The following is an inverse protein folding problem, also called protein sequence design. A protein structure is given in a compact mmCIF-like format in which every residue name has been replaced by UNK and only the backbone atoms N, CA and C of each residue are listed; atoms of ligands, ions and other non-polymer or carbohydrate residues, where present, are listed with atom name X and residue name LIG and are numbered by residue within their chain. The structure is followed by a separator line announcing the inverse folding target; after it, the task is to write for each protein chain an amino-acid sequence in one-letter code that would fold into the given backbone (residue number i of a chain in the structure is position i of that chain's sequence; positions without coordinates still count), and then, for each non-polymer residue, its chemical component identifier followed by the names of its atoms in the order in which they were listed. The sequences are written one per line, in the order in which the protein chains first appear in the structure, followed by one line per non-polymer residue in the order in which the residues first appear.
data_IF_779202749818
#
_entry.id   IF_779202749818
#
_cell.length_a   1.000
_cell.length_b   1.000
_cell.length_c   1.000
_cell.angle_alpha   90.00
_cell.angle_beta   90.00
_cell.angle_gamma   90.00
#
_symmetry.space_group_name_H-M   'P 1'
#
loop_
_entity.id
_entity.type
_entity.pdbx_description
1 polymer ?
#
# COMPACT_ATOMS: atom_id res chain seq x y z
N UNK A 1 -62.51 20.14 -9.09
CA UNK A 1 -61.15 19.20 -9.54
C UNK A 1 -59.91 20.01 -9.29
N UNK A 2 -59.52 19.36 -8.11
CA UNK A 2 -58.20 19.19 -8.34
C UNK A 2 -57.37 18.64 -8.56
N UNK A 3 -56.23 19.12 -9.41
CA UNK A 3 -55.28 18.37 -9.51
C UNK A 3 -53.85 18.10 -9.33
N UNK A 4 -53.72 17.40 -8.91
CA UNK A 4 -52.48 16.91 -7.37
C UNK A 4 -51.08 16.95 -8.31
N UNK A 5 -49.51 17.45 -8.70
CA UNK A 5 -48.64 17.18 -9.32
C UNK A 5 -47.87 16.26 -8.69
N UNK A 6 -47.61 14.72 -8.76
CA UNK A 6 -46.51 14.26 -7.90
C UNK A 6 -45.48 14.57 -8.66
N UNK A 7 -44.13 15.05 -8.22
CA UNK A 7 -42.96 15.51 -8.62
C UNK A 7 -42.47 13.92 -8.24
N UNK A 8 -42.14 13.29 -8.87
CA UNK A 8 -40.98 12.06 -8.71
C UNK A 8 -39.79 12.38 -8.42
N UNK A 9 -39.19 12.03 -7.20
CA UNK A 9 -37.88 12.22 -6.85
C UNK A 9 -37.25 11.33 -7.29
N UNK A 10 -36.20 11.36 -8.59
CA UNK A 10 -35.55 10.27 -9.29
C UNK A 10 -33.89 9.93 -8.29
N UNK A 11 -33.94 9.60 -7.40
CA UNK A 11 -32.90 8.74 -6.62
C UNK A 11 -31.98 8.05 -7.33
N UNK A 12 -30.99 9.12 -8.03
CA UNK A 12 -29.67 8.63 -8.48
C UNK A 12 -28.55 7.48 -7.08
N UNK A 13 -29.10 5.95 -7.51
CA UNK A 13 -27.62 5.40 -6.92
C UNK A 13 -26.74 5.64 -7.69
N UNK A 14 -25.82 6.44 -7.23
CA UNK A 14 -24.32 6.06 -7.89
C UNK A 14 -23.99 5.11 -7.44
N UNK A 15 -23.83 3.64 -8.71
CA UNK A 15 -22.91 2.91 -8.75
C UNK A 15 -21.47 3.09 -8.70
N UNK A 16 -20.75 3.21 -7.79
CA UNK A 16 -19.43 3.35 -7.70
C UNK A 16 -18.72 2.05 -7.85
N UNK A 17 -18.67 1.32 -9.04
CA UNK A 17 -18.19 0.52 -9.44
C UNK A 17 -16.68 0.46 -9.63
N UNK A 18 -16.26 -0.59 -9.36
CA UNK A 18 -14.28 -0.19 -9.21
C UNK A 18 -13.89 0.34 -11.03
N UNK A 19 -13.79 1.21 -11.38
CA UNK A 19 -13.57 1.94 -12.68
C UNK A 19 -11.99 0.99 -13.13
N UNK A 20 -12.74 -0.15 -14.04
CA UNK A 20 -12.00 -0.80 -14.82
C UNK A 20 -11.24 0.17 -15.49
N UNK A 21 -9.90 -0.40 -15.25
CA UNK A 21 -8.56 0.50 -15.80
C UNK A 21 -7.54 1.38 -14.91
N UNK A 22 -7.96 1.90 -13.88
CA UNK A 22 -7.25 2.49 -12.99
C UNK A 22 -6.60 2.04 -12.18
N UNK A 23 -5.59 2.78 -11.27
CA UNK A 23 -4.96 2.32 -9.81
C UNK A 23 -4.51 3.46 -9.59
N UNK A 24 -5.83 3.73 -8.90
CA UNK A 24 -5.82 5.11 -7.71
C UNK A 24 -5.11 4.72 -6.42
N UNK A 25 -4.15 4.08 -6.28
CA UNK A 25 -3.92 3.64 -4.78
C UNK A 25 -2.63 2.32 -4.94
N UNK A 26 -1.85 2.16 -3.80
CA UNK A 26 -0.70 1.59 -3.99
C UNK A 26 -0.37 -0.18 -3.77
N UNK A 27 -2.13 -0.39 -3.67
CA UNK A 27 -2.60 -1.61 -3.71
C UNK A 27 -3.69 -2.06 -5.33
N UNK A 28 -3.89 -0.82 -5.95
CA UNK A 28 -4.97 -0.73 -7.40
C UNK A 28 -6.15 -0.92 -6.86
N UNK A 29 -7.31 -1.25 -7.48
CA UNK A 29 -8.56 -1.21 -7.44
C UNK A 29 -9.18 -1.69 -6.71
N UNK A 30 -9.05 -3.03 -5.94
CA UNK A 30 -9.48 -3.85 -5.47
C UNK A 30 -8.53 -3.94 -3.98
N UNK A 31 -7.82 -3.59 -3.64
CA UNK A 31 -7.03 -3.11 -2.47
C UNK A 31 -6.03 -3.79 -1.73
N UNK A 32 -5.90 -5.13 -3.29
CA UNK A 32 -5.81 -6.47 -2.85
C UNK A 32 -4.30 -6.66 -3.27
N UNK A 33 -4.24 -5.84 -4.11
CA UNK A 33 -3.01 -5.83 -5.09
C UNK A 33 -3.32 -6.43 -6.67
N UNK A 34 -4.36 -6.79 -7.02
CA UNK A 34 -4.80 -6.97 -8.30
C UNK A 34 -5.90 -5.99 -9.01
N UNK A 35 -6.02 -6.45 -10.18
CA UNK A 35 -6.94 -5.56 -11.30
C UNK A 35 -7.29 -6.70 -12.02
N UNK A 36 -8.59 -6.48 -13.07
CA UNK A 36 -8.82 -7.27 -14.40
C UNK A 36 -8.19 -6.65 -15.40
N UNK A 37 -7.61 -6.09 -15.67
CA UNK A 37 -6.68 -6.02 -16.75
C UNK A 37 -5.77 -6.84 -17.42
N UNK A 38 -6.36 -6.91 -18.56
CA UNK A 38 -5.56 -7.85 -19.93
C UNK A 38 -4.97 -7.60 -20.28
N UNK A 39 -3.89 -8.52 -21.76
CA UNK A 39 -3.04 -8.06 -22.53
C UNK A 39 -1.68 -7.46 -21.96
N UNK A 40 -1.50 -7.66 -21.15
CA UNK A 40 -0.45 -7.31 -20.34
C UNK A 40 0.99 -8.27 -20.77
N UNK A 41 2.59 -7.94 -20.90
CA UNK A 41 3.18 -8.39 -21.55
C UNK A 41 4.13 -9.10 -20.71
N UNK A 42 4.07 -10.72 -20.88
CA UNK A 42 5.37 -11.67 -19.58
C UNK A 42 6.52 -11.33 -20.12
N UNK A 43 6.88 -10.86 -21.24
CA UNK A 43 8.71 -10.27 -21.97
C UNK A 43 8.61 -9.18 -21.94
N UNK A 44 9.48 -8.47 -21.48
CA UNK A 44 9.97 -6.69 -21.64
C UNK A 44 11.18 -6.70 -21.22
N UNK A 45 12.03 -5.56 -21.74
CA UNK A 45 13.10 -5.03 -21.30
C UNK A 45 13.49 -3.44 -20.91
N UNK A 46 14.13 -3.24 -20.29
CA UNK A 46 14.59 -1.43 -20.56
C UNK A 46 14.10 -0.86 -22.23
N UNK A 47 14.42 -2.04 -22.81
CA UNK A 47 14.07 -1.55 -24.65
C UNK A 47 13.09 -2.10 -25.54
N UNK A 48 12.27 -3.03 -24.74
CA UNK A 48 11.28 -4.01 -25.34
C UNK A 48 9.77 -4.19 -24.75
N UNK A 49 9.14 -3.40 -25.40
CA UNK A 49 7.96 -3.00 -24.62
C UNK A 49 7.48 -1.95 -24.10
N UNK A 50 8.25 -1.10 -23.95
CA UNK A 50 8.37 0.22 -23.65
C UNK A 50 7.92 1.22 -24.09
N UNK A 51 6.46 2.23 -23.89
CA UNK A 51 5.78 3.13 -24.58
C UNK A 51 6.30 4.06 -24.08
N UNK A 52 6.81 4.61 -23.44
CA UNK A 52 7.91 5.52 -22.63
C UNK A 52 8.40 5.34 -21.33
N UNK A 53 9.78 6.14 -21.08
CA UNK A 53 10.65 5.92 -20.17
C UNK A 53 11.30 7.45 -19.48
N UNK A 54 10.98 7.66 -18.52
CA UNK A 54 11.36 9.02 -17.87
C UNK A 54 11.59 8.84 -16.84
N UNK A 55 13.61 10.00 -16.74
CA UNK A 55 14.05 10.35 -15.57
C UNK A 55 13.42 10.53 -14.22
N UNK A 56 13.33 10.01 -13.26
CA UNK A 56 13.23 10.54 -11.70
C UNK A 56 14.06 11.41 -10.88
N UNK A 57 13.40 12.54 -10.54
CA UNK A 57 14.12 13.74 -9.46
C UNK A 57 14.59 12.61 -8.77
N UNK A 58 14.88 11.63 -7.93
CA UNK A 58 15.25 11.25 -7.00
C UNK A 58 14.62 10.04 -7.08
N UNK A 59 15.16 9.17 -5.67
CA UNK A 59 14.12 7.93 -5.37
C UNK A 59 12.85 7.75 -4.32
N UNK A 60 12.04 6.93 -4.43
CA UNK A 60 10.97 6.62 -3.72
C UNK A 60 10.65 5.37 -3.64
N UNK A 61 10.32 4.86 -2.51
CA UNK A 61 9.35 3.25 -2.52
C UNK A 61 7.96 3.20 -2.81
N UNK A 62 7.39 5.16 -3.12
CA UNK A 62 6.02 4.78 -3.74
C UNK A 62 5.50 4.30 -4.77
N UNK A 63 5.10 3.32 -4.97
CA UNK A 63 4.25 3.03 -6.35
C UNK A 63 3.31 4.01 -6.88
N UNK A 64 4.02 3.90 -8.44
CA UNK A 64 2.88 4.77 -8.61
C UNK A 64 1.86 4.85 -8.89
N UNK A 65 0.72 5.96 -9.18
CA UNK A 65 -1.21 5.90 -9.16
C UNK A 65 -0.96 6.47 -10.66
N UNK A 66 -2.07 5.82 -11.24
CA UNK A 66 -2.43 5.88 -12.08
C UNK A 66 -4.14 5.95 -12.45
N UNK A 67 -4.69 7.22 -13.07
CA UNK A 67 -6.06 7.74 -13.09
C UNK A 67 -6.37 8.19 -14.27
N UNK A 68 -7.12 7.87 -15.03
CA UNK A 68 -7.67 8.89 -16.33
C UNK A 68 -5.94 9.10 -17.46
N UNK A 69 -5.85 9.78 -18.09
CA UNK A 69 -4.75 10.37 -18.53
C UNK A 69 -3.48 10.90 -17.77
N UNK A 70 -3.22 10.44 -16.28
CA UNK A 70 -2.42 11.07 -15.68
C UNK A 70 -1.71 9.51 -14.70
N UNK A 71 -0.27 9.85 -14.35
CA UNK A 71 0.49 8.92 -13.51
C UNK A 71 0.93 9.70 -12.82
N UNK A 72 0.52 10.06 -11.20
CA UNK A 72 1.19 10.58 -10.31
C UNK A 72 2.24 9.97 -9.49
N UNK A 73 3.40 10.79 -8.82
CA UNK A 73 4.73 9.76 -8.16
C UNK A 73 5.14 11.31 -7.05
N UNK A 74 5.62 10.41 -5.93
CA UNK A 74 6.60 11.14 -5.04
C UNK A 74 8.26 11.00 -6.09
N UNK A 75 8.79 12.14 -5.27
CA UNK A 75 10.01 11.69 -5.48
C UNK A 75 10.46 13.04 -4.14
N UNK A 76 11.63 12.19 -3.87
CA UNK A 76 12.82 12.90 -3.03
C UNK A 76 14.15 12.93 -3.91
N UNK A 77 13.94 14.45 -4.03
CA UNK A 77 15.65 14.88 -4.27
C UNK A 77 16.54 14.63 -3.15
N UNK A 78 17.75 14.10 -3.09
CA UNK A 78 18.72 14.30 -2.13
C UNK A 78 19.67 15.59 -2.23
N UNK A 79 19.96 16.12 -3.58
CA UNK A 79 20.86 16.78 -3.48
C UNK A 79 20.87 18.41 -3.31
N UNK A 80 19.21 18.79 -3.92
CA UNK A 80 18.13 19.91 -3.76
C UNK A 80 17.50 19.67 -2.55
N UNK A 81 17.34 18.75 -1.21
CA UNK A 81 16.86 18.42 -0.20
C UNK A 81 15.25 19.45 -0.52
N UNK A 82 14.38 18.45 -1.86
CA UNK A 82 13.16 18.31 -1.83
C UNK A 82 12.47 17.23 -1.74
N UNK A 83 10.98 17.80 -1.66
CA UNK A 83 10.25 16.38 -2.02
C UNK A 83 8.80 17.06 -2.87
N UNK A 84 9.09 16.12 -3.55
CA UNK A 84 8.44 16.89 -5.06
C UNK A 84 7.25 15.91 -5.86
N UNK A 85 5.85 16.41 -5.47
CA UNK A 85 4.36 15.72 -6.27
C UNK A 85 4.64 16.29 -7.70
N UNK A 86 4.39 15.00 -8.71
CA UNK A 86 4.64 14.71 -9.73
C UNK A 86 3.56 14.31 -10.45
N UNK A 87 3.15 14.60 -11.66
CA UNK A 87 2.38 14.26 -12.81
C UNK A 87 2.90 14.08 -13.96
N UNK A 88 2.63 12.88 -14.58
CA UNK A 88 3.14 12.99 -16.16
C UNK A 88 1.86 12.27 -16.70
N UNK A 89 2.24 12.45 -18.36
CA UNK A 89 0.71 12.09 -19.04
C UNK A 89 0.80 10.55 -19.17
N UNK A 90 -0.03 10.02 -19.13
CA UNK A 90 0.21 8.75 -19.21
C UNK A 90 0.64 7.56 -20.57
N UNK A 91 0.58 8.35 -21.38
CA UNK A 91 0.70 7.72 -23.07
C UNK A 91 1.78 7.96 -23.76
N UNK A 92 2.05 9.68 -22.95
CA UNK A 92 3.59 9.96 -23.73
C UNK A 92 4.63 9.98 -22.43
N UNK A 93 4.47 10.17 -21.57
CA UNK A 93 5.41 10.30 -20.02
C UNK A 93 5.80 11.85 -20.01
N UNK A 94 5.39 12.74 -20.62
CA UNK A 94 5.57 13.91 -20.51
C UNK A 94 5.04 14.68 -18.91
N UNK A 95 5.99 15.81 -18.68
CA UNK A 95 5.69 15.94 -16.94
C UNK A 95 4.54 16.85 -17.36
N UNK A 96 3.42 16.92 -16.91
CA UNK A 96 2.55 17.83 -16.58
C UNK A 96 2.48 19.24 -15.42
N UNK A 97 2.64 18.60 -14.69
CA UNK A 97 2.77 19.56 -13.93
C UNK A 97 3.92 18.58 -12.48
N UNK A 98 4.48 19.61 -11.66
CA UNK A 98 5.36 19.21 -10.43
C UNK A 98 5.30 20.27 -9.51
N UNK A 99 5.31 19.68 -7.97
CA UNK A 99 4.99 20.90 -6.96
C UNK A 99 5.94 20.90 -5.95
N UNK A 100 6.78 21.23 -5.39
CA UNK A 100 7.84 21.31 -4.18
C UNK A 100 6.27 21.43 -3.05
N UNK A 101 6.38 20.30 -2.22
CA UNK A 101 5.31 20.07 -1.20
C UNK A 101 6.43 20.34 -0.02
N UNK A 102 7.21 19.90 0.62
CA UNK A 102 8.49 20.48 1.64
C UNK A 102 9.86 20.21 1.07
N UNK A 103 10.43 20.88 2.01
CA UNK A 103 12.31 20.95 2.05
C UNK A 103 12.60 20.09 3.33
N UNK A 104 13.31 18.96 2.44
CA UNK A 104 13.70 18.31 3.62
C UNK A 104 14.30 16.54 2.51
N UNK A 105 15.27 16.11 3.08
CA UNK A 105 15.77 14.92 2.63
C UNK A 105 16.13 13.96 4.13
N UNK A 106 15.64 12.78 4.03
CA UNK A 106 15.90 11.42 5.09
C UNK A 106 15.37 10.23 4.01
N UNK A 107 16.76 9.76 4.05
CA UNK A 107 16.73 8.19 3.57
C UNK A 107 17.49 7.35 4.96
N UNK A 108 17.02 6.24 5.26
CA UNK A 108 17.65 4.95 5.69
C UNK A 108 17.75 3.91 5.23
N UNK A 109 18.30 2.61 5.46
CA UNK A 109 17.75 1.43 4.83
C UNK A 109 16.79 1.17 4.89
N UNK A 110 15.59 1.60 5.34
CA UNK A 110 14.34 0.94 5.46
C UNK A 110 13.39 1.87 4.30
N UNK A 111 13.84 2.93 4.50
CA UNK A 111 12.43 4.18 3.35
C UNK A 111 13.23 5.12 3.61
N UNK A 112 12.41 6.40 2.99
CA UNK A 112 13.01 7.54 2.32
C UNK A 112 11.39 8.44 2.60
N UNK A 113 11.62 9.65 2.58
CA UNK A 113 10.89 10.62 3.26
C UNK A 113 9.43 10.82 1.76
N UNK A 114 9.43 10.55 0.67
CA UNK A 114 8.96 9.88 -0.10
C UNK A 114 8.25 8.45 -0.79
N UNK A 115 8.79 7.19 0.50
CA UNK A 115 7.91 6.02 0.28
C UNK A 115 6.70 6.49 -0.21
N UNK A 116 5.36 6.94 1.40
CA UNK A 116 4.37 6.97 1.10
C UNK A 116 4.18 6.70 -0.48
N UNK A 117 3.03 6.62 -1.24
CA UNK A 117 2.63 5.96 -2.31
C UNK A 117 1.40 7.03 -2.77
N UNK A 118 1.40 8.03 -3.58
CA UNK A 118 -0.33 8.60 -3.77
C UNK A 118 -1.29 8.20 -3.24
N UNK A 119 -2.27 9.12 -3.90
CA UNK A 119 -3.57 8.47 -3.50
C UNK A 119 -4.66 9.26 -4.35
N UNK A 120 -5.85 9.03 -4.79
CA UNK A 120 -6.69 9.62 -6.12
C UNK A 120 -8.07 8.86 -5.73
N UNK A 121 -8.85 9.50 -6.42
CA UNK A 121 -10.17 8.86 -6.30
C UNK A 121 -10.62 9.59 -7.80
N UNK A 122 -9.83 10.16 -8.61
CA UNK A 122 -10.21 10.69 -9.88
C UNK A 122 -10.33 12.09 -9.41
N UNK A 123 -11.04 12.78 -8.50
CA UNK A 123 -11.67 13.96 -8.29
C UNK A 123 -10.57 15.12 -7.40
N UNK A 124 -9.07 14.43 -7.03
CA UNK A 124 -8.28 14.93 -6.00
C UNK A 124 -7.35 13.87 -5.84
N UNK A 125 -6.16 13.96 -5.90
CA UNK A 125 -4.13 13.62 -5.96
C UNK A 125 -4.25 14.18 -4.31
N UNK A 126 -3.78 13.09 -3.61
CA UNK A 126 -3.10 13.54 -2.44
C UNK A 126 -1.53 12.79 -2.10
N UNK A 127 -0.82 13.54 -1.74
CA UNK A 127 0.75 13.18 -1.21
C UNK A 127 0.90 13.72 0.02
N UNK A 128 1.54 12.46 0.42
CA UNK A 128 1.83 12.59 1.94
C UNK A 128 3.44 12.19 1.79
N UNK A 129 4.39 12.84 2.73
CA UNK A 129 5.92 12.35 2.92
C UNK A 129 5.83 12.23 4.48
N UNK A 130 7.23 11.23 4.65
CA UNK A 130 7.66 10.56 6.24
C UNK A 130 8.13 11.88 7.07
N UNK A 131 8.08 12.96 6.47
CA UNK A 131 8.49 14.44 7.23
C UNK A 131 7.14 14.91 7.99
N UNK A 132 5.82 13.97 7.67
CA UNK A 132 4.22 14.30 7.83
C UNK A 132 3.99 15.61 6.49
N UNK A 133 4.38 16.15 5.74
CA UNK A 133 4.09 17.17 4.83
C UNK A 133 2.87 15.91 4.33
N UNK A 134 1.60 16.53 3.95
CA UNK A 134 0.36 16.29 3.32
C UNK A 134 -0.45 17.66 2.24
N UNK A 135 -0.01 17.35 1.25
CA UNK A 135 -1.07 17.94 0.05
C UNK A 135 -1.67 17.32 -0.71
N UNK A 136 -2.36 18.32 -1.47
CA UNK A 136 -3.79 17.56 -2.67
C UNK A 136 -4.23 18.71 -3.37
N UNK A 137 -3.98 18.21 -4.44
CA UNK A 137 -4.57 18.83 -5.76
C UNK A 137 -5.44 18.63 -6.57
N UNK A 138 -6.09 18.85 -7.24
CA UNK A 138 -6.77 19.01 -8.21
C UNK A 138 -5.83 17.88 -9.66
N UNK A 139 -6.88 17.08 -10.03
CA UNK A 139 -6.12 16.39 -11.10
C UNK A 139 -4.74 17.17 -12.38
N UNK A 140 -5.43 18.35 -12.71
CA UNK A 140 -4.28 19.04 -13.37
C UNK A 140 -3.58 20.05 -12.82
N UNK A 141 -3.56 19.86 -11.36
CA UNK A 141 -2.35 20.19 -9.83
C UNK A 141 -2.16 21.40 -9.97
N UNK A 142 -3.70 22.17 -9.70
CA UNK A 142 -3.95 23.08 -8.61
C UNK A 142 -3.72 22.76 -7.20
N UNK A 143 -2.99 22.93 -5.95
CA UNK A 143 -3.38 23.17 -5.24
C UNK A 143 -4.04 23.36 -4.20
N UNK A 144 -4.92 22.45 -3.59
CA UNK A 144 -6.44 22.72 -2.99
C UNK A 144 -6.22 23.00 -1.46
N UNK A 145 -4.94 22.22 -0.76
CA UNK A 145 -4.80 22.52 0.31
C UNK A 145 -3.48 21.88 0.84
N UNK A 146 -2.45 22.29 1.53
CA UNK A 146 -1.52 21.88 2.50
C UNK A 146 -1.29 21.68 3.77
N UNK A 147 -1.05 20.85 4.56
CA UNK A 147 -0.59 20.76 5.81
C UNK A 147 1.01 20.02 6.79
N UNK A 148 0.68 20.16 7.78
CA UNK A 148 1.86 19.05 8.06
C UNK A 148 1.60 18.50 9.58
N UNK A 149 1.13 17.01 9.28
CA UNK A 149 0.86 16.51 10.65
C UNK A 149 1.01 16.90 11.64
N UNK A 150 2.57 16.79 11.55
CA UNK A 150 3.67 16.45 13.41
C UNK A 150 2.91 17.47 13.41
N UNK A 151 2.99 19.02 13.06
CA UNK A 151 2.62 20.42 13.34
C UNK A 151 1.25 20.45 13.89
N UNK A 152 0.19 19.47 13.74
CA UNK A 152 -1.10 19.63 14.34
C UNK A 152 -1.39 18.58 15.13
N UNK A 153 -0.61 17.20 15.04
CA UNK A 153 -0.87 16.10 16.19
C UNK A 153 0.36 15.71 16.75
N UNK A 154 1.93 16.63 16.76
CA UNK A 154 2.37 15.34 17.63
C UNK A 154 3.60 15.30 16.87
N UNK A 155 5.10 16.05 17.21
CA UNK A 155 6.14 15.03 16.33
C UNK A 155 6.15 13.26 16.01
N UNK A 156 6.44 12.82 15.34
CA UNK A 156 6.40 11.23 14.91
C UNK A 156 7.68 10.63 15.95
N UNK A 157 6.89 9.75 16.47
CA UNK A 157 8.04 8.87 17.43
C UNK A 157 8.45 7.57 16.70
N UNK A 158 9.34 7.80 15.31
CA UNK A 158 9.50 6.22 14.98
C UNK A 158 11.42 6.49 14.93
N UNK A 159 11.48 5.13 15.00
CA UNK A 159 12.93 4.42 14.93
C UNK A 159 13.43 4.73 13.48
N UNK A 160 12.55 4.18 11.91
CA UNK A 160 12.67 4.79 10.96
C UNK A 160 11.88 5.53 10.18
N UNK A 161 12.22 5.96 8.92
CA UNK A 161 11.62 6.82 8.06
C UNK A 161 9.74 6.20 8.04
N UNK A 162 9.07 7.29 8.32
CA UNK A 162 7.83 7.10 8.27
C UNK A 162 7.25 6.78 7.24
N UNK A 163 6.54 5.49 6.49
CA UNK A 163 6.35 5.51 4.92
C UNK A 163 4.84 4.95 5.00
N UNK A 164 3.68 5.01 5.69
CA UNK A 164 2.69 4.71 5.77
C UNK A 164 1.89 5.55 4.74
N UNK A 165 1.15 5.12 3.44
CA UNK A 165 0.24 5.69 2.16
C UNK A 165 -0.50 5.85 2.95
N UNK A 166 -1.26 7.46 2.60
CA UNK A 166 -2.89 7.56 2.68
C UNK A 166 -3.45 6.48 2.36
N UNK A 167 -4.86 6.69 2.52
CA UNK A 167 -6.25 5.99 1.88
C UNK A 167 -7.50 7.00 1.33
N UNK A 168 -7.86 6.74 0.38
CA UNK A 168 -8.81 7.80 -0.27
C UNK A 168 -9.85 5.96 -0.33
N UNK A 169 -10.83 6.60 0.34
CA UNK A 169 -12.59 5.99 0.13
C UNK A 169 -14.12 6.23 0.90
N UNK A 170 -14.66 6.10 -0.16
CA UNK A 170 -15.91 7.15 -0.17
C UNK A 170 -15.38 7.98 0.49
N UNK A 171 -15.01 9.18 -0.51
CA UNK A 171 -15.16 10.51 -0.14
C UNK A 171 -14.29 10.58 1.12
N UNK A 172 -13.40 10.45 1.51
CA UNK A 172 -12.90 10.35 3.00
C UNK A 172 -11.21 10.03 2.94
N UNK A 173 -10.32 10.81 3.38
CA UNK A 173 -9.06 10.49 3.23
C UNK A 173 -8.46 10.27 4.66
N UNK A 174 -7.86 8.88 5.01
CA UNK A 174 -7.54 8.18 5.72
C UNK A 174 -6.14 8.06 6.23
N UNK A 175 -5.80 8.18 7.02
CA UNK A 175 -4.30 8.11 7.33
C UNK A 175 -4.33 7.15 8.96
N UNK A 176 -3.35 6.33 9.49
CA UNK A 176 -2.67 6.06 10.92
C UNK A 176 -1.03 6.16 10.83
N UNK A 177 -1.41 6.83 12.18
CA UNK A 177 -0.38 6.94 13.07
C UNK A 177 0.27 6.22 14.08
N UNK A 178 0.75 4.80 13.91
CA UNK A 178 0.94 3.92 14.58
C UNK A 178 2.19 3.57 14.83
N UNK A 179 3.13 4.48 16.41
CA UNK A 179 4.02 4.81 16.42
C UNK A 179 4.31 4.35 17.93
N UNK A 180 5.83 4.51 18.54
CA UNK A 180 6.09 4.72 20.08
C UNK A 180 5.29 5.36 21.47
N UNK A 181 4.84 4.77 22.06
CA UNK A 181 4.56 5.54 23.22
C UNK A 181 5.38 6.56 24.28
N UNK A 182 6.63 6.21 24.42
CA UNK A 182 7.94 7.16 24.26
C UNK A 182 9.02 7.29 23.09
N UNK A 183 9.26 8.61 23.47
CA UNK A 183 10.67 9.46 22.69
C UNK A 183 11.35 8.70 21.76
N UNK A 184 11.87 8.76 20.87
CA UNK A 184 12.84 7.66 20.19
C UNK A 184 14.06 9.18 19.56
N UNK A 185 14.95 8.92 20.62
CA UNK A 185 16.04 10.00 20.47
C UNK A 185 15.38 11.49 20.76
N UNK A 186 15.25 12.03 19.94
CA UNK A 186 15.09 13.34 19.56
C UNK A 186 13.85 13.56 19.08
N UNK A 187 12.94 12.15 18.90
CA UNK A 187 11.99 12.46 18.10
C UNK A 187 10.62 11.93 18.86
N UNK A 188 9.39 12.38 18.83
CA UNK A 188 8.21 12.35 19.37
C UNK A 188 8.17 13.62 20.04
N UNK A 189 6.77 13.71 20.76
CA UNK A 189 6.22 14.59 21.32
C UNK A 189 5.71 13.84 23.06
N UNK A 190 5.05 14.96 23.88
CA UNK A 190 5.26 14.39 25.30
C UNK A 190 3.86 13.18 24.82
N UNK A 191 2.47 13.69 23.78
CA UNK A 191 2.01 12.56 23.51
C UNK A 191 2.24 11.72 22.63
N UNK A 192 2.53 10.59 22.62
CA UNK A 192 3.26 9.93 21.13
C UNK A 192 1.99 8.37 21.18
N UNK A 193 0.75 8.58 21.63
CA UNK A 193 -0.36 7.86 21.68
C UNK A 193 -0.97 7.84 19.75
N UNK A 194 -0.82 6.18 19.13
CA UNK A 194 -1.00 5.75 18.40
C UNK A 194 -2.40 5.96 18.02
N UNK A 195 -3.06 6.68 16.48
CA UNK A 195 -3.69 7.64 16.22
C UNK A 195 -4.55 6.96 15.00
N UNK A 196 -5.78 7.25 14.34
CA UNK A 196 -6.12 6.96 13.63
C UNK A 196 -7.19 8.36 12.86
N UNK A 197 -6.78 9.09 12.01
CA UNK A 197 -7.29 10.51 11.34
C UNK A 197 -8.16 9.94 10.38
N UNK A 198 -8.90 10.65 10.24
CA UNK A 198 -10.03 11.02 8.27
C UNK A 198 -9.88 12.36 8.25
N UNK A 199 -9.61 12.89 7.19
CA UNK A 199 -9.76 14.01 6.79
C UNK A 199 -10.52 14.19 5.54
N UNK A 200 -11.52 15.33 5.15
CA UNK A 200 -11.86 15.95 4.03
C UNK A 200 -11.00 16.18 2.81
N UNK A 201 -10.90 15.42 1.72
CA UNK A 201 -9.66 15.04 1.06
C UNK A 201 -9.98 16.62 0.12
N UNK A 202 -10.91 17.17 0.26
CA UNK A 202 -10.67 18.31 -0.92
C UNK A 202 -10.15 19.76 0.15
N UNK A 203 -10.76 19.79 1.75
CA UNK A 203 -10.42 20.74 2.06
C UNK A 203 -9.63 20.23 3.22
N UNK A 204 -8.90 19.26 3.19
CA UNK A 204 -7.97 19.04 4.69
C UNK A 204 -8.66 19.36 6.10
N UNK A 205 -10.04 19.55 6.50
CA UNK A 205 -10.73 19.45 7.23
C UNK A 205 -10.77 18.20 7.91
N UNK A 206 -10.33 17.98 9.21
CA UNK A 206 -10.26 16.58 10.25
C UNK A 206 -11.81 16.35 10.31
N UNK A 207 -12.20 15.76 9.88
CA UNK A 207 -13.92 14.99 10.38
C UNK A 207 -13.70 14.32 11.25
N UNK A 208 -12.66 13.06 11.98
CA UNK A 208 -12.26 12.50 13.09
C UNK A 208 -11.15 12.50 13.58
N UNK A 209 -10.59 11.71 14.53
CA UNK A 209 -9.39 11.53 15.25
C UNK A 209 -9.45 10.39 16.24
N UNK A 210 -8.69 9.43 16.51
CA UNK A 210 -9.23 8.28 17.50
C UNK A 210 -8.16 7.80 17.55
N UNK A 211 -8.02 7.72 18.92
CA UNK A 211 -6.92 6.83 19.47
C UNK A 211 -6.60 5.43 19.26
N UNK A 212 -5.90 4.57 18.97
CA UNK A 212 -5.79 3.20 18.56
C UNK A 212 -4.73 2.80 20.17
N UNK A 213 -5.45 2.30 20.52
CA UNK A 213 -4.60 1.01 22.00
C UNK A 213 -3.91 0.34 21.44
N UNK A 214 -3.01 -0.44 21.94
CA UNK A 214 -1.91 -1.74 21.80
C UNK A 214 -1.14 -2.26 22.80
N UNK A 215 -1.50 -3.35 23.32
CA UNK A 215 -0.58 -3.96 24.18
C UNK A 215 0.78 -4.14 23.71
N UNK A 216 1.64 -4.04 22.46
CA UNK A 216 2.69 -4.09 21.94
C UNK A 216 3.59 -3.05 22.94
N UNK A 217 4.99 -2.92 23.07
CA UNK A 217 6.01 -2.29 23.42
C UNK A 217 7.31 -1.98 22.15
N UNK A 218 7.57 -1.08 22.68
CA UNK A 218 9.10 -0.21 21.74
C UNK A 218 8.58 -0.61 20.25
N UNK A 219 9.20 -0.70 19.74
CA UNK A 219 9.81 -0.76 17.99
C UNK A 219 8.37 -1.50 17.50
N UNK A 220 7.78 -2.69 18.38
CA UNK A 220 6.18 -3.55 17.77
C UNK A 220 5.24 -2.38 18.00
N UNK A 221 5.03 -1.24 18.27
CA UNK A 221 4.07 -0.56 18.60
C UNK A 221 4.35 0.50 17.03
N UNK A 222 5.49 0.16 16.09
CA UNK A 222 5.59 0.85 15.37
C UNK A 222 4.91 0.24 14.31
N UNK A 223 4.02 0.55 13.28
CA UNK A 223 3.60 0.21 12.12
C UNK A 223 3.94 1.25 10.99
N UNK A 224 4.25 0.62 9.49
CA UNK A 224 4.05 1.12 8.20
C UNK A 224 3.08 0.66 7.36
N UNK A 225 2.21 -0.21 7.89
CA UNK A 225 1.04 -0.54 7.22
C UNK A 225 0.18 0.44 6.61
N UNK A 226 -0.49 0.59 5.61
CA UNK A 226 -1.69 1.01 4.30
C UNK A 226 -3.31 1.01 5.91
N UNK A 227 -3.96 1.70 5.70
CA UNK A 227 -5.60 1.21 6.33
C UNK A 227 -5.87 0.61 5.01
N UNK A 228 -6.33 -0.60 4.92
CA UNK A 228 -7.03 -1.32 3.51
C UNK A 228 -8.99 -1.08 3.83
N UNK A 229 -9.73 -0.62 2.65
CA UNK A 229 -11.16 -0.39 3.01
C UNK A 229 -11.47 -1.89 2.94
N UNK A 230 -12.85 -2.19 3.28
CA UNK A 230 -12.86 -3.88 3.26
C UNK A 230 -14.48 -3.71 3.62
N UNK A 231 -15.39 -4.35 2.59
CA UNK A 231 -16.85 -4.51 2.85
C UNK A 231 -17.31 -6.28 3.50
N UNK A 232 -17.64 -6.16 4.50
CA UNK A 232 -17.76 -7.67 4.78
C UNK A 232 -19.72 -7.88 5.40
N UNK A 233 -20.34 -8.41 4.31
CA UNK A 233 -22.19 -8.47 4.09
C UNK A 233 -22.34 -6.85 4.34
N UNK A 234 -22.32 -5.62 3.31
CA UNK A 234 -22.89 -4.66 3.47
C UNK A 234 -22.12 -4.02 4.52
N UNK A 235 -21.41 -4.40 5.49
CA UNK A 235 -20.51 -3.63 7.03
C UNK A 235 -19.48 -2.86 5.94
N UNK A 236 -19.17 -1.64 6.53
CA UNK A 236 -17.92 -0.98 5.62
C UNK A 236 -17.12 -0.76 6.48
N UNK A 237 -15.91 -0.87 6.58
CA UNK A 237 -14.58 -1.07 7.96
C UNK A 237 -13.46 -0.82 6.89
N UNK A 238 -12.53 0.00 8.09
CA UNK A 238 -11.13 0.57 7.52
C UNK A 238 -10.26 -0.80 8.33
N UNK A 239 -9.99 -1.05 7.67
CA UNK A 239 -8.44 -2.71 8.47
C UNK A 239 -7.22 -2.08 8.75
N UNK A 240 -6.87 -2.21 9.89
CA UNK A 240 -5.71 -1.46 10.27
C UNK A 240 -4.82 -2.73 10.93
N UNK A 241 -3.41 -2.27 10.67
CA UNK A 241 -2.55 -3.84 11.27
C UNK A 241 -1.14 -3.12 11.51
N UNK A 242 -1.12 -3.25 12.83
CA UNK A 242 -0.20 -3.10 13.76
C UNK A 242 -0.40 -2.94 15.09
N UNK A 243 1.16 -2.78 16.07
CA UNK A 243 1.45 -2.33 17.41
C UNK A 243 0.29 -3.80 17.68
N UNK A 244 0.72 -5.28 17.20
CA UNK A 244 0.47 -6.72 17.60
C UNK A 244 -1.20 -7.11 17.26
N UNK A 245 -1.48 -6.35 17.22
CA UNK A 245 -2.40 -6.61 16.46
C UNK A 245 -3.32 -6.48 15.06
N UNK A 246 -4.14 -6.91 14.22
CA UNK A 246 -5.59 -6.66 13.21
C UNK A 246 -6.59 -6.06 13.95
N UNK A 247 -6.97 -4.86 13.53
CA UNK A 247 -8.77 -4.12 13.89
C UNK A 247 -9.09 -3.67 12.86
N UNK A 248 -10.94 -3.56 12.75
CA UNK A 248 -11.49 -3.30 11.74
C UNK A 248 -11.95 -2.33 12.51
N UNK A 249 -12.33 -0.84 11.81
CA UNK A 249 -12.83 0.49 12.12
C UNK A 249 -14.10 0.90 11.24
N UNK A 250 -15.14 1.25 12.18
CA UNK A 250 -16.39 1.92 11.69
C UNK A 250 -15.56 3.32 10.76
N UNK A 251 -15.97 3.26 9.12
CA UNK A 251 -15.09 4.46 8.70
C UNK A 251 -15.68 6.14 8.66
N UNK A 252 -17.01 5.89 9.28
CA UNK A 252 -17.53 7.52 9.54
C UNK A 252 -17.46 7.59 11.04
N UNK A 253 -16.74 7.34 11.93
CA UNK A 253 -16.73 7.72 13.17
C UNK A 253 -14.91 7.38 13.57
N UNK A 254 -14.26 6.19 12.95
CA UNK A 254 -13.21 5.91 13.41
C UNK A 254 -13.20 4.80 14.66
N UNK A 255 -14.39 4.12 15.01
CA UNK A 255 -15.01 3.70 16.31
C UNK A 255 -14.36 2.13 15.34
N UNK A 256 -13.90 1.66 16.88
CA UNK A 256 -13.46 0.22 16.79
C UNK A 256 -14.52 -0.44 16.96
N UNK A 257 -14.62 -1.46 16.00
CA UNK A 257 -15.32 -2.47 15.96
C UNK A 257 -15.10 -4.20 16.06
N UNK A 258 -13.95 -4.64 15.93
CA UNK A 258 -13.24 -5.52 16.57
C UNK A 258 -11.48 -5.78 16.55
N UNK A 259 -11.23 -6.30 16.94
CA UNK A 259 -9.72 -6.51 17.22
C UNK A 259 -9.41 -7.92 17.41
N UNK A 260 -8.39 -8.34 16.92
CA UNK A 260 -7.26 -9.93 17.00
C UNK A 260 -5.77 -9.40 17.17
N UNK A 261 -5.47 -10.26 18.12
CA UNK A 261 -3.86 -9.51 18.60
C UNK A 261 -3.57 -11.08 19.39
N UNK A 262 -3.35 -12.14 18.69
CA UNK A 262 -1.80 -12.93 19.07
C UNK A 262 -0.78 -13.81 18.86
N UNK A 263 -0.46 -13.18 17.78
CA UNK A 263 0.58 -13.12 17.01
C UNK A 263 2.04 -12.79 17.83
N UNK A 264 2.26 -11.80 18.92
CA UNK A 264 3.14 -11.74 19.65
C UNK A 264 3.12 -11.34 21.26
N UNK A 265 2.85 -13.47 21.72
CA UNK A 265 2.25 -13.18 22.69
C UNK A 265 3.39 -13.05 23.80
N UNK A 266 4.49 -13.01 23.93
CA UNK A 266 5.70 -12.70 25.00
C UNK A 266 6.23 -11.36 24.30
N UNK A 267 5.24 -10.32 24.04
CA UNK A 267 5.21 -8.71 23.89
C UNK A 267 6.84 -8.53 23.35
N UNK A 268 7.43 -9.25 22.39
CA UNK A 268 9.32 -8.81 21.72
C UNK A 268 9.02 -7.30 21.43
N UNK A 269 9.73 -6.73 21.82
CA UNK A 269 9.59 -5.51 21.38
C UNK A 269 10.16 -5.02 20.23
N UNK A 270 10.84 -5.68 19.08
CA UNK A 270 11.20 -4.82 18.01
C UNK A 270 10.32 -6.02 16.44
N UNK A 271 9.47 -6.36 16.79
CA UNK A 271 8.27 -6.69 15.91
C UNK A 271 7.78 -5.40 15.41
N UNK A 272 8.19 -4.63 14.70
CA UNK A 272 8.14 -3.79 13.87
C UNK A 272 6.94 -3.78 12.80
N UNK A 273 5.72 -3.67 12.18
CA UNK A 273 4.47 -4.29 11.20
C UNK A 273 4.82 -3.24 10.06
N UNK A 274 5.62 -3.94 8.97
CA UNK A 274 5.28 -2.94 7.47
C UNK A 274 4.10 -3.94 6.19
N UNK A 275 4.15 -5.04 6.44
CA UNK A 275 2.70 -5.98 5.41
C UNK A 275 1.52 -5.00 5.90
N UNK A 276 0.75 -4.54 5.18
CA UNK A 276 -0.72 -3.80 5.07
C UNK A 276 -1.71 -5.33 4.94
N UNK A 277 -2.72 -5.43 5.52
CA UNK A 277 -3.67 -6.08 5.88
C UNK A 277 -4.32 -6.30 4.38
N UNK A 278 -4.86 -8.08 3.95
CA UNK A 278 -5.65 -8.01 2.88
C UNK A 278 -6.44 -9.03 2.83
N UNK A 279 -7.90 -8.42 2.41
CA UNK A 279 -9.14 -9.54 2.94
C UNK A 279 -9.37 -10.01 1.13
N UNK A 280 -9.56 -11.57 1.94
CA UNK A 280 -9.94 -11.79 0.30
C UNK A 280 -10.34 -13.65 0.97
N UNK A 281 -11.24 -14.40 0.17
CA UNK A 281 -11.93 -16.02 0.48
C UNK A 281 -12.63 -15.86 2.03
N UNK A 282 -13.21 -14.59 2.61
CA UNK A 282 -14.25 -14.88 4.05
C UNK A 282 -12.95 -14.62 4.51
N UNK A 283 -11.82 -14.46 4.35
CA UNK A 283 -10.76 -14.07 5.75
C UNK A 283 -10.01 -12.37 5.50
N UNK A 284 -9.44 -12.20 6.88
CA UNK A 284 -8.26 -11.08 6.12
C UNK A 284 -6.84 -11.32 6.90
N UNK A 285 -5.82 -11.76 5.95
CA UNK A 285 -4.85 -11.99 6.34
C UNK A 285 -3.91 -11.01 6.78
N UNK A 286 -3.23 -11.08 7.77
CA UNK A 286 -2.21 -10.64 8.64
C UNK A 286 -0.94 -10.97 8.56
N UNK A 287 0.17 -10.59 8.55
CA UNK A 287 1.82 -11.08 8.39
C UNK A 287 2.15 -10.91 9.68
N UNK A 288 2.60 -11.83 11.06
CA UNK A 288 3.57 -11.02 11.56
C UNK A 288 5.05 -10.77 11.66
N UNK A 289 5.94 -10.02 11.79
CA UNK A 289 6.90 -9.96 11.54
C UNK A 289 8.15 -10.92 11.67
N UNK A 290 9.14 -10.39 10.82
CA UNK A 290 10.99 -11.29 11.53
C UNK A 290 10.61 -12.33 11.18
N UNK A 291 10.06 -13.33 10.13
CA UNK A 291 9.99 -14.79 9.79
C UNK A 291 8.87 -15.36 10.36
N UNK A 292 8.12 -14.43 11.04
CA UNK A 292 6.69 -15.05 11.84
C UNK A 292 5.65 -15.61 11.15
N UNK A 293 4.59 -16.28 11.39
CA UNK A 293 3.25 -16.95 10.41
C UNK A 293 2.98 -15.69 9.66
N UNK A 294 2.24 -15.96 8.43
CA UNK A 294 0.95 -15.36 8.46
C UNK A 294 -0.24 -16.13 8.91
N UNK A 295 -1.35 -15.33 9.64
CA UNK A 295 -3.03 -14.98 10.24
C UNK A 295 -3.64 -15.16 9.46
N UNK A 296 -4.62 -16.29 9.04
CA UNK A 296 -5.72 -15.85 8.53
C UNK A 296 -6.83 -15.64 9.44
N UNK A 297 -7.38 -14.60 9.53
CA UNK A 297 -8.64 -14.34 10.84
C UNK A 297 -9.59 -14.21 10.06
N UNK A 298 -10.66 -14.66 10.82
CA UNK A 298 -12.09 -14.40 10.55
C UNK A 298 -12.65 -12.82 9.63
N UNK A 299 -12.96 -12.60 8.59
CA UNK A 299 -13.91 -11.30 8.35
C UNK A 299 -15.10 -11.32 9.14
N UNK A 300 -15.46 -10.02 9.40
CA UNK A 300 -16.34 -9.07 9.87
C UNK A 300 -16.88 -9.45 11.55
N UNK A 301 -15.15 -9.49 12.37
CA UNK A 301 -15.57 -9.86 13.93
C UNK A 301 -17.04 -9.03 14.35
N UNK A 302 -16.47 -8.83 15.87
CA UNK A 302 -17.89 -7.96 16.88
C UNK A 302 -16.45 -8.08 18.05
N UNK A 303 -15.91 -6.93 18.91
CA UNK A 303 -15.33 -7.07 20.24
C UNK A 303 -13.88 -7.64 20.30
N UNK A 304 -13.31 -7.97 20.76
CA UNK A 304 -12.18 -9.01 20.78
C UNK A 304 -12.64 -9.93 20.38
N UNK A 305 -12.17 -10.40 19.67
CA UNK A 305 -12.18 -11.96 18.65
C UNK A 305 -10.81 -12.72 18.65
N UNK A 306 -9.70 -11.87 19.75
CA UNK A 306 -8.19 -12.93 19.56
C UNK A 306 -8.70 -14.77 19.98
N UNK A 307 -9.44 -14.98 20.69
CA UNK A 307 -9.78 -16.42 21.08
C UNK A 307 -9.95 -17.47 20.19
N UNK A 308 -10.96 -16.50 19.17
CA UNK A 308 -12.17 -17.18 17.89
C UNK A 308 -11.77 -16.86 16.25
N UNK A 309 -10.89 -15.60 16.75
CA UNK A 309 -11.04 -15.58 14.98
C UNK A 309 -10.29 -15.69 14.17
N UNK A 310 -9.02 -16.60 14.63
CA UNK A 310 -8.34 -17.55 13.93
C UNK A 310 -8.82 -18.29 12.79
N UNK A 311 -8.37 -18.84 12.05
CA UNK A 311 -8.96 -19.51 10.90
C UNK A 311 -7.67 -20.45 10.73
N UNK A 312 -6.35 -19.98 10.36
CA UNK A 312 -5.32 -20.92 9.66
C UNK A 312 -4.31 -20.22 10.02
N UNK A 313 -3.06 -20.86 10.44
CA UNK A 313 -1.64 -19.84 10.77
C UNK A 313 -0.60 -20.66 9.63
N UNK A 314 -0.19 -19.97 8.91
CA UNK A 314 1.53 -20.47 8.52
C UNK A 314 2.36 -21.87 9.31
N UNK A 315 3.52 -21.87 9.31
CA UNK A 315 4.52 -22.26 10.14
C UNK A 315 5.72 -21.16 9.50
N UNK A 316 5.44 -19.79 9.29
CA UNK A 316 6.44 -18.98 8.71
C UNK A 316 7.35 -18.97 7.76
N UNK A 317 8.75 -18.92 8.50
CA UNK A 317 9.52 -19.07 7.34
C UNK A 317 9.85 -21.04 6.99
N UNK A 318 9.77 -21.68 8.12
CA UNK A 318 9.84 -22.83 7.46
C UNK A 318 8.96 -23.77 6.53
N UNK A 319 7.94 -23.22 5.91
CA UNK A 319 7.19 -23.58 5.14
C UNK A 319 7.18 -22.58 4.25
N UNK A 320 8.06 -21.51 4.03
CA UNK A 320 8.04 -20.42 3.04
C UNK A 320 7.02 -19.32 2.74
N UNK A 321 5.90 -19.37 4.00
CA UNK A 321 4.90 -18.92 3.38
C UNK A 321 5.06 -17.52 4.92
N UNK A 322 5.51 -16.89 4.89
CA UNK A 322 5.86 -15.73 5.94
C UNK A 322 6.20 -13.90 4.68
N UNK A 323 5.77 -13.07 5.71
CA UNK A 323 6.35 -11.92 4.98
C UNK A 323 6.30 -10.54 5.92
N UNK A 324 7.86 -10.20 6.10
CA UNK A 324 8.59 -9.20 7.15
C UNK A 324 8.19 -7.53 6.04
N UNK A 325 7.68 -7.40 4.98
CA UNK A 325 8.01 -6.52 4.06
C UNK A 325 6.60 -6.36 3.57
N UNK A 326 6.36 -7.48 2.42
CA UNK A 326 5.54 -7.45 0.91
C UNK A 326 4.46 -7.45 1.85
N UNK A 327 3.68 -6.63 1.25
CA UNK A 327 2.12 -7.23 1.38
C UNK A 327 1.91 -8.19 0.80
N UNK A 328 0.81 -9.17 1.18
CA UNK A 328 0.37 -10.53 0.39
C UNK A 328 -0.66 -9.72 -0.96
N UNK A 329 -0.61 -10.65 -2.07
CA UNK A 329 -1.56 -10.74 -3.18
C UNK A 329 -2.27 -11.33 -2.71
N UNK A 330 -3.53 -11.55 -3.09
CA UNK A 330 -4.94 -11.70 -3.64
C UNK A 330 -5.73 -11.77 -4.60
N UNK A 331 -5.72 -13.16 -5.52
CA UNK A 331 -6.09 -12.92 -7.01
C UNK A 331 -6.54 -14.42 -7.25
N UNK A 332 -7.49 -14.41 -7.62
CA UNK A 332 -7.39 -15.62 -8.43
C UNK A 332 -8.04 -16.77 -7.48
N UNK A 333 -9.01 -16.67 -6.16
CA UNK A 333 -8.98 -16.78 -5.02
C UNK A 333 -7.96 -17.63 -4.43
N UNK A 334 -7.11 -17.16 -4.45
CA UNK A 334 -5.82 -17.73 -3.28
C UNK A 334 -4.85 -16.61 -2.92
N UNK A 335 -4.41 -16.29 -1.77
CA UNK A 335 -3.27 -15.60 -1.36
C UNK A 335 -1.84 -16.27 -2.02
N UNK A 336 -0.94 -14.95 -2.50
CA UNK A 336 0.52 -15.05 -2.71
C UNK A 336 1.16 -14.08 -1.93
N UNK A 337 1.67 -14.79 -1.37
CA UNK A 337 3.15 -14.70 -0.31
C UNK A 337 4.06 -14.52 -0.76
N UNK A 338 4.74 -13.31 -0.29
CA UNK A 338 6.32 -13.36 -0.55
C UNK A 338 7.31 -13.45 0.20
N UNK A 339 7.87 -14.47 0.76
CA UNK A 339 9.01 -14.52 1.33
C UNK A 339 10.07 -13.40 1.04
N UNK A 340 10.16 -12.29 1.06
CA UNK A 340 11.40 -11.76 0.03
C UNK A 340 12.50 -11.64 0.72
N UNK A 341 12.78 -12.11 1.72
CA UNK A 341 13.60 -12.06 2.83
C UNK A 341 14.62 -13.63 2.80
N UNK A 342 16.42 -13.59 3.16
CA UNK A 342 16.81 -14.83 3.22
C UNK A 342 17.54 -15.50 2.35
N UNK A 343 18.16 -16.45 2.47
CA UNK A 343 18.90 -16.70 0.92
C UNK A 343 18.31 -17.12 -0.09
N UNK A 344 16.47 -17.96 0.51
CA UNK A 344 15.59 -18.44 -0.78
C UNK A 344 14.49 -17.26 -0.58
N UNK A 345 14.21 -17.16 -1.85
CA UNK A 345 13.38 -15.76 -1.91
C UNK A 345 12.13 -16.57 -2.28
N UNK A 346 10.94 -16.61 -1.92
CA UNK A 346 9.78 -17.48 -2.32
C UNK A 346 8.74 -16.61 -2.41
N UNK A 347 8.02 -17.33 -3.42
CA UNK A 347 6.71 -17.03 -3.63
C UNK A 347 5.78 -18.08 -3.43
N UNK A 348 4.82 -18.10 -2.50
CA UNK A 348 3.79 -18.82 -2.25
C UNK A 348 2.38 -19.04 -2.43
N UNK A 349 1.38 -19.33 -3.53
CA UNK A 349 -0.07 -19.80 -3.75
C UNK A 349 -0.89 -20.51 -2.26
N UNK A 350 -1.26 -19.38 -2.01
CA UNK A 350 -2.12 -20.15 -0.20
C UNK A 350 -3.22 -20.53 -0.58
N UNK A 351 -4.11 -21.28 -0.63
CA UNK A 351 -5.50 -21.60 -0.34
C UNK A 351 -6.32 -20.55 0.75
N UNK A 352 -7.22 -20.05 0.63
CA UNK A 352 -7.75 -19.04 2.17
C UNK A 352 -8.38 -19.48 3.28
N UNK A 353 -8.92 -20.18 2.76
CA UNK A 353 -9.77 -20.86 3.19
C UNK A 353 -8.84 -22.03 4.60
N UNK A 354 -7.91 -22.81 3.95
CA UNK A 354 -7.57 -23.96 4.61
C UNK A 354 -6.02 -23.93 4.93
N UNK A 355 -5.15 -22.44 4.02
CA UNK A 355 -3.97 -22.30 4.46
C UNK A 355 -3.24 -23.21 3.43
N UNK A 356 -3.61 -24.15 2.98
CA UNK A 356 -2.29 -24.92 2.52
C UNK A 356 -1.92 -24.35 1.20
N UNK A 357 -0.59 -24.98 0.98
CA UNK A 357 0.46 -24.25 -0.10
C UNK A 357 -0.19 -24.95 -1.08
N UNK A 358 -0.37 -24.19 -2.46
CA UNK A 358 -0.99 -24.98 -3.77
C UNK A 358 0.48 -25.28 -4.41
N UNK A 359 1.27 -24.42 -4.46
CA UNK A 359 2.66 -24.31 -4.71
C UNK A 359 3.59 -23.18 -3.95
N UNK A 360 4.79 -23.42 -4.52
CA UNK A 360 5.73 -22.62 -3.79
C UNK A 360 6.99 -22.21 -4.76
N UNK A 361 7.57 -21.53 -5.52
CA UNK A 361 8.40 -20.93 -6.34
C UNK A 361 9.64 -20.17 -5.69
N UNK A 362 10.39 -20.54 -5.96
CA UNK A 362 12.30 -20.10 -5.95
C UNK A 362 12.60 -18.96 -6.75
N UNK A 363 12.32 -17.32 -6.68
CA UNK A 363 12.62 -16.78 -7.42
C UNK A 363 13.65 -16.35 -8.38
N UNK A 364 14.94 -17.61 -7.36
CA UNK A 364 16.48 -16.97 -7.66
C UNK A 364 16.64 -15.35 -7.82
N UNK A 365 16.50 -15.46 -6.71
CA UNK A 365 17.09 -13.82 -6.38
C UNK A 365 18.11 -13.45 -6.06
N UNK A 366 19.42 -12.90 -5.83
CA UNK A 366 20.18 -12.64 -4.79
C UNK A 366 19.91 -11.55 -4.50
N UNK A 367 19.05 -10.30 -4.28
CA UNK A 367 18.59 -9.28 -4.56
C UNK A 367 16.81 -9.48 -3.47
N UNK A 368 17.01 -9.04 -2.14
CA UNK A 368 16.30 -8.65 -1.93
C UNK A 368 14.57 -8.04 -2.29
N UNK A 369 13.29 -8.73 -2.20
CA UNK A 369 12.59 -8.23 -2.76
C UNK A 369 11.83 -6.90 -1.31
N UNK A 370 11.28 -5.94 -1.69
CA UNK A 370 10.37 -4.81 -0.82
C UNK A 370 8.79 -4.52 -1.47
N UNK A 371 9.17 -4.12 -2.73
CA UNK A 371 8.04 -4.13 -3.49
C UNK A 371 6.76 -5.28 -3.24
N UNK A 372 5.29 -5.00 -3.27
CA UNK A 372 5.02 -5.85 -2.80
C UNK A 372 4.50 -6.50 -4.39
N UNK A 373 3.45 -8.30 -4.47
CA UNK A 373 3.33 -8.50 -5.75
C UNK A 373 2.29 -7.54 -5.88
N UNK A 374 1.63 -8.11 -7.23
CA UNK A 374 0.82 -7.55 -8.00
C UNK A 374 0.26 -8.56 -9.15
N UNK A 375 -1.25 -8.82 -9.00
CA UNK A 375 -1.47 -9.51 -9.86
C UNK A 375 -2.93 -9.35 -11.18
N UNK A 376 -2.10 -9.77 -12.80
CA UNK A 376 -3.30 -9.27 -13.51
C UNK A 376 -3.26 -10.22 -14.39
N UNK A 377 -4.24 -10.56 -15.44
CA UNK A 377 -4.07 -11.67 -16.79
C UNK A 377 -3.04 -12.65 -16.45
N UNK A 378 -3.37 -13.33 -15.45
CA UNK A 378 -2.94 -14.82 -15.30
C UNK A 378 -1.45 -14.79 -14.70
N UNK A 379 -1.07 -13.58 -14.65
CA UNK A 379 0.55 -13.29 -14.20
C UNK A 379 0.35 -12.56 -13.04
N UNK A 380 1.60 -12.63 -12.21
CA UNK A 380 2.27 -12.14 -11.21
C UNK A 380 3.49 -11.42 -11.69
N UNK A 381 3.53 -10.05 -11.03
CA UNK A 381 4.54 -8.95 -11.31
C UNK A 381 5.35 -8.73 -10.08
N UNK A 382 6.50 -9.06 -9.89
CA UNK A 382 7.32 -8.55 -8.39
C UNK A 382 8.37 -8.00 -8.76
N UNK A 383 8.83 -6.63 -8.09
CA UNK A 383 10.14 -6.08 -8.15
C UNK A 383 11.07 -6.45 -7.06
N UNK A 384 12.23 -6.69 -7.21
CA UNK A 384 13.08 -6.70 -6.19
C UNK A 384 14.16 -5.58 -6.41
N UNK A 385 14.60 -5.47 -5.17
CA UNK A 385 15.67 -3.83 -5.01
C UNK A 385 16.81 -4.03 -5.90
N UNK A 386 17.46 -4.18 -6.74
CA UNK A 386 17.79 -4.57 -8.07
C UNK A 386 17.27 -3.89 -9.08
N UNK A 387 16.05 -3.59 -8.98
CA UNK A 387 14.63 -2.96 -9.99
C UNK A 387 14.77 -4.49 -11.05
N UNK A 388 14.82 -5.49 -10.90
CA UNK A 388 14.31 -6.73 -11.62
C UNK A 388 12.87 -6.93 -11.37
N UNK A 389 12.37 -6.86 -12.28
CA UNK A 389 10.74 -7.55 -12.21
C UNK A 389 10.59 -8.92 -12.67
N UNK A 390 10.32 -9.60 -11.74
CA UNK A 390 10.02 -10.85 -12.07
C UNK A 390 8.60 -11.42 -12.46
N UNK A 391 8.53 -11.99 -13.23
CA UNK A 391 7.09 -12.27 -14.02
C UNK A 391 6.80 -13.64 -13.90
N UNK A 392 5.66 -13.71 -13.06
CA UNK A 392 5.74 -15.49 -12.74
C UNK A 392 3.78 -15.86 -12.76
N UNK A 393 3.77 -17.17 -13.35
CA UNK A 393 2.44 -17.74 -13.93
C UNK A 393 1.67 -17.85 -12.74
N UNK A 394 0.73 -16.93 -12.40
CA UNK A 394 -0.65 -16.90 -11.19
C UNK A 394 -0.91 -18.46 -10.65
N UNK A 395 -0.89 -19.70 -11.93
CA UNK A 395 -2.03 -20.88 -11.72
C UNK A 395 -0.88 -21.28 -11.64
N UNK A 396 0.19 -21.88 -12.47
CA UNK A 396 1.37 -22.72 -12.31
C UNK A 396 2.38 -22.59 -11.03
N UNK A 397 2.73 -21.25 -10.85
CA UNK A 397 3.86 -20.99 -10.18
C UNK A 397 5.32 -20.80 -11.32
N UNK A 398 4.96 -20.86 -12.49
CA UNK A 398 6.54 -21.16 -13.32
C UNK A 398 6.87 -19.58 -13.43
N UNK A 399 7.81 -19.37 -13.41
CA UNK A 399 8.89 -18.10 -13.59
C UNK A 399 8.78 -17.87 -14.90
N UNK A 400 8.25 -16.86 -15.99
CA UNK A 400 7.96 -16.37 -17.07
C UNK A 400 9.13 -15.83 -17.48
N UNK A 401 9.54 -15.06 -17.04
CA UNK A 401 10.02 -13.46 -17.33
C UNK A 401 11.27 -13.29 -15.91
N UNK A 402 12.20 -12.62 -16.46
CA UNK A 402 12.78 -11.81 -15.30
C UNK A 402 13.64 -10.59 -16.25
N UNK A 403 12.87 -9.56 -15.62
CA UNK A 403 12.87 -8.28 -16.91
C UNK A 403 14.35 -7.27 -15.78
N UNK A 404 15.36 -6.84 -16.25
CA UNK A 404 16.44 -5.98 -15.78
C UNK A 404 16.04 -4.55 -16.20
N UNK A 405 15.09 -3.84 -15.06
CA UNK A 405 14.90 -2.54 -15.10
C UNK A 405 15.48 -1.84 -14.47
N UNK A 406 16.38 -1.47 -13.52
CA UNK A 406 17.25 -1.07 -12.62
C UNK A 406 18.53 -0.48 -13.70
N UNK A 407 18.64 0.90 -12.85
CA UNK A 407 19.88 0.96 -13.29
C UNK A 407 21.20 0.71 -12.49
N UNK A 408 22.11 1.92 -12.94
CA UNK A 408 23.72 1.74 -12.40
C UNK A 408 22.92 2.29 -10.82
N UNK A 409 23.51 2.01 -9.77
CA UNK A 409 23.05 2.54 -8.39
C UNK A 409 21.56 1.99 -7.78
N UNK A 410 20.91 1.63 -9.15
CA UNK A 410 19.55 0.96 -8.27
C UNK A 410 19.31 -0.13 -7.31
N UNK A 411 20.34 -0.01 -6.70
CA UNK A 411 20.06 -1.39 -5.16
C UNK A 411 19.18 -1.57 -4.00
N UNK A 412 18.13 -0.50 -4.10
CA UNK A 412 17.25 -0.46 -3.03
C UNK A 412 16.08 0.27 -3.55
N UNK A 413 15.52 -0.10 -4.59
CA UNK A 413 14.10 -0.07 -5.43
C UNK A 413 13.42 -1.08 -4.66
N UNK A 414 12.00 -0.22 -4.34
CA UNK A 414 11.15 -1.03 -3.74
C UNK A 414 9.48 -0.66 -4.00
N UNK A 415 9.05 0.02 -4.67
CA UNK A 415 8.02 0.44 -5.44
C UNK A 415 7.19 -0.49 -6.10
N UNK A 416 6.36 -1.60 -5.62
CA UNK A 416 5.44 -2.03 -6.45
C UNK A 416 5.08 -1.76 -8.08
N UNK A 417 4.95 -2.45 -8.91
CA UNK A 417 4.53 -2.35 -10.21
C UNK A 417 2.97 -1.91 -9.89
N UNK A 418 3.11 -0.75 -10.51
CA UNK A 418 1.14 -0.37 -10.75
C UNK A 418 0.79 -1.30 -12.51
N UNK A 419 -0.36 -1.32 -12.45
CA UNK A 419 -0.98 -1.77 -13.21
C UNK A 419 -2.20 -1.43 -14.37
N UNK A 420 -2.33 -0.52 -15.00
CA UNK A 420 -3.78 0.19 -15.29
C UNK A 420 -3.84 0.65 -17.11
N UNK A 421 -4.75 0.31 -17.48
CA UNK A 421 -5.00 0.65 -19.19
C UNK A 421 -4.43 -0.24 -20.11
N UNK A 422 -3.84 -1.32 -19.34
CA UNK A 422 -3.13 -2.76 -20.40
C UNK A 422 -1.90 -2.51 -20.04
N UNK A 423 -1.23 -1.50 -19.26
CA UNK A 423 -0.18 -1.31 -19.08
C UNK A 423 0.46 -1.72 -17.67
N UNK A 424 2.00 -1.55 -17.73
CA UNK A 424 2.88 -1.76 -16.39
C UNK A 424 3.23 -0.50 -16.46
N UNK A 425 3.49 0.39 -15.13
CA UNK A 425 4.17 1.14 -14.51
C UNK A 425 4.90 1.05 -13.68
N UNK A 426 6.40 0.90 -14.06
CA UNK A 426 7.78 0.22 -13.22
C UNK A 426 8.03 1.24 -12.91
N UNK A 427 8.34 1.72 -11.55
CA UNK A 427 9.66 2.54 -10.92
C UNK A 427 10.59 2.05 -10.35
N UNK A 428 11.70 2.56 -11.14
CA UNK A 428 13.25 2.46 -10.11
C UNK A 428 13.00 3.71 -9.18
N UNK A 429 14.46 3.86 -8.62
CA UNK A 429 15.15 4.89 -8.32
C UNK A 429 15.20 6.07 -8.91
N UNK A 430 15.97 5.42 -10.20
CA UNK A 430 15.96 6.53 -11.19
C UNK A 430 15.25 6.53 -12.54
N UNK A 431 14.49 6.05 -12.50
CA UNK A 431 13.45 5.98 -13.67
C UNK A 431 12.13 5.41 -13.32
N UNK A 432 11.15 5.61 -13.94
CA UNK A 432 9.54 5.34 -14.46
C UNK A 432 9.05 4.92 -15.67
N UNK A 433 8.65 3.98 -15.70
CA UNK A 433 8.93 3.30 -17.11
C UNK A 433 7.19 2.71 -17.47
N UNK A 434 6.71 2.86 -18.47
CA UNK A 434 5.58 2.34 -19.15
C UNK A 434 5.70 1.26 -20.30
N UNK A 435 5.00 0.14 -19.92
CA UNK A 435 5.38 -1.18 -20.48
C UNK A 435 4.06 -1.50 -21.08
N UNK A 436 4.35 -1.70 -22.43
CA UNK A 436 3.09 -2.01 -22.67
C UNK A 436 2.92 -3.15 -24.09
N UNK A 437 2.15 -3.93 -24.52
CA UNK A 437 1.87 -4.49 -25.86
C UNK A 437 2.11 -3.25 -27.28
N UNK A 438 2.97 -3.32 -28.36
CA UNK A 438 2.83 -2.51 -29.16
C UNK A 438 1.77 -2.52 -29.95
#
# INVERSE_FOLDING_TARGET
MKKTNAIGLAAFLALVGAQAGEWGNWRGPNYDGSTDEKNLPAKFSKTQNVQWSVKMDGPSAGTPVVWGNHVYVSSSNPDAKRLTANCYDRRTGELKWSHLVANGHRQDNRSDYASPSPVTDGQVVTFFYGDGALATFTPDGEELWSQNIQEKHGQFAFLWTFSTSPLIHNGILYMQVLQRDTKVGSKGSDDNRSYLLALDPKTGKQLWKVYRPAKARSESLEAFSTPIPFNHNGRDEILIAGGDCLTGHDPKSGKELWRWGTWNPTRIGHWRLVPSPVAGGGVVLACAPKRAPVYAIKAGGEGNISASGKVWNSEGSRDGVSSDVCTPLFYQDSFFVLYGEGRDKMISRVDPKTGKIQWSTDLQSRSLFRGSPTGADGKIYVQNHAGTVHVIDAKSGRLLHKAEMGESGDDQTRASVAIAHGRLFIRTNGRLYCIGKS
#
